data_IF_805267288769
#
_entry.id   IF_805267288769
#
_cell.length_a   1.000
_cell.length_b   1.000
_cell.length_c   1.000
_cell.angle_alpha   90.00
_cell.angle_beta   90.00
_cell.angle_gamma   90.00
#
_symmetry.space_group_name_H-M   'P 1'
#
loop_
_entity.id
_entity.type
_entity.pdbx_description
1 polymer ?
#
# COMPACT_ATOMS: atom_id res chain seq x y z
N UNK A 1 -12.55 3.70 16.10
CA UNK A 1 -10.81 3.65 15.78
C UNK A 1 -9.90 2.42 15.27
N UNK A 2 -10.10 2.33 14.34
CA UNK A 2 -9.59 0.99 13.34
C UNK A 2 -7.46 1.46 13.13
N UNK A 3 -7.31 0.57 13.76
CA UNK A 3 -5.81 -0.02 13.73
C UNK A 3 -5.43 -0.11 12.28
N UNK A 4 -4.01 -0.17 11.57
CA UNK A 4 -3.68 -0.53 10.17
C UNK A 4 -3.26 -1.75 10.31
N UNK A 5 -4.15 -2.84 9.62
CA UNK A 5 -3.78 -4.22 9.87
C UNK A 5 -2.03 -4.38 9.19
N UNK A 6 -1.48 -5.48 9.30
CA UNK A 6 -0.33 -6.21 8.51
C UNK A 6 -0.74 -6.52 7.39
N UNK A 7 0.12 -6.23 6.37
CA UNK A 7 -0.24 -7.06 5.19
C UNK A 7 -0.82 -8.56 5.59
N UNK A 8 -1.67 -8.87 5.08
CA UNK A 8 -2.43 -10.18 4.68
C UNK A 8 -2.89 -10.48 3.74
N UNK A 9 -3.34 -9.60 2.69
CA UNK A 9 -3.86 -10.32 1.34
C UNK A 9 -2.95 -9.14 0.14
N UNK A 10 -3.03 -9.86 -0.89
CA UNK A 10 -3.33 -10.90 -1.01
C UNK A 10 -2.51 -12.32 -0.90
N UNK A 11 -1.47 -11.94 0.03
CA UNK A 11 -0.43 -12.66 0.51
C UNK A 11 -0.01 -12.28 2.61
N UNK A 12 0.07 -12.98 2.98
CA UNK A 12 1.05 -12.64 4.67
C UNK A 12 2.12 -12.29 3.92
N UNK A 13 1.99 -10.71 4.63
CA UNK A 13 3.64 -10.04 4.38
C UNK A 13 4.07 -9.78 5.63
N UNK A 14 4.36 -9.90 6.69
CA UNK A 14 5.29 -9.85 7.82
C UNK A 14 6.12 -8.86 7.71
N UNK A 15 5.64 -7.80 7.76
CA UNK A 15 7.26 -6.83 7.91
C UNK A 15 6.31 -5.65 9.05
N UNK A 16 6.91 -4.44 10.14
CA UNK A 16 6.93 -3.48 10.96
C UNK A 16 7.07 -2.58 9.51
N UNK A 17 7.10 -2.30 8.56
CA UNK A 17 7.18 -0.54 7.90
C UNK A 17 6.38 -0.84 7.05
N UNK A 18 5.09 -1.52 6.59
CA UNK A 18 4.18 -1.65 5.24
C UNK A 18 2.97 -2.35 6.43
N UNK A 19 1.64 -1.17 5.79
CA UNK A 19 0.68 -1.21 6.93
C UNK A 19 -0.31 -0.97 5.80
N UNK A 20 -1.46 -1.15 5.94
CA UNK A 20 -2.74 -0.65 4.83
C UNK A 20 -3.96 -0.03 5.46
N UNK A 21 -4.74 0.74 5.04
CA UNK A 21 -5.84 1.51 5.68
C UNK A 21 -7.10 0.34 5.48
N UNK A 22 -7.54 0.58 6.40
CA UNK A 22 -8.48 -0.83 6.89
C UNK A 22 -9.37 -0.96 5.82
N UNK A 23 -10.07 -0.13 4.84
CA UNK A 23 -10.55 -0.36 3.55
C UNK A 23 -9.96 -1.34 2.46
N UNK A 24 -8.87 -0.78 2.17
CA UNK A 24 -7.86 -1.13 1.39
C UNK A 24 -7.69 -2.77 0.90
N UNK A 25 -7.69 -3.67 2.37
CA UNK A 25 -8.11 -5.39 1.83
C UNK A 25 -8.90 -5.63 0.93
N UNK A 26 -10.70 -5.28 1.47
CA UNK A 26 -11.19 -5.28 0.88
C UNK A 26 -12.12 -4.97 -0.31
N UNK A 27 -11.29 -3.55 -0.73
CA UNK A 27 -10.57 -3.20 -2.47
C UNK A 27 -9.87 -3.90 -3.45
N UNK A 28 -8.56 -4.08 -3.00
CA UNK A 28 -8.16 -5.32 -3.27
C UNK A 28 -8.45 -6.57 -3.69
N UNK A 29 -9.16 -7.01 -2.75
CA UNK A 29 -9.87 -8.01 -3.00
C UNK A 29 -11.01 -8.37 -3.89
N UNK A 30 -11.60 -7.08 -4.30
CA UNK A 30 -12.86 -6.55 -5.25
C UNK A 30 -12.24 -6.63 -6.41
N UNK A 31 -10.95 -5.79 -6.58
CA UNK A 31 -10.78 -6.02 -7.61
C UNK A 31 -9.58 -7.27 -7.96
N UNK A 32 -9.50 -8.23 -7.50
CA UNK A 32 -8.73 -9.15 -8.22
C UNK A 32 -9.87 -10.59 -8.29
N UNK A 33 -10.47 -10.54 -7.56
CA UNK A 33 -11.52 -11.46 -7.94
C UNK A 33 -12.83 -11.71 -8.97
N UNK A 34 -12.82 -10.23 -9.71
CA UNK A 34 -13.79 -9.98 -10.31
C UNK A 34 -12.58 -10.12 -11.77
N UNK A 35 -11.07 -10.46 -11.70
CA UNK A 35 -10.31 -10.53 -12.64
C UNK A 35 -9.83 -12.05 -13.25
N UNK A 36 -10.08 -12.95 -11.97
CA UNK A 36 -9.76 -14.04 -12.41
C UNK A 36 -8.12 -14.42 -13.03
N UNK A 37 -7.56 -13.30 -12.19
CA UNK A 37 -5.93 -13.05 -12.38
C UNK A 37 -4.98 -13.15 -10.85
N UNK A 38 -5.74 -12.94 -9.96
CA UNK A 38 -5.43 -14.03 -8.51
C UNK A 38 -3.57 -14.17 -8.24
N UNK A 39 -3.23 -15.29 -8.92
CA UNK A 39 -2.17 -16.06 -9.01
C UNK A 39 -1.06 -15.04 -9.26
N UNK A 40 -0.72 -15.03 -10.68
CA UNK A 40 -0.43 -13.93 -11.73
C UNK A 40 -0.12 -12.77 -10.61
N UNK A 41 -0.98 -12.15 -10.28
CA UNK A 41 -0.96 -10.81 -9.09
C UNK A 41 -0.40 -11.22 -7.70
N UNK A 42 -0.32 -11.89 -7.70
CA UNK A 42 0.10 -12.92 -6.00
C UNK A 42 1.47 -12.46 -5.98
N UNK A 43 2.01 -12.64 -7.23
CA UNK A 43 3.96 -13.13 -7.29
C UNK A 43 4.27 -11.62 -7.50
N UNK A 44 3.59 -11.18 -8.05
CA UNK A 44 3.60 -10.04 -8.57
C UNK A 44 3.61 -8.43 -7.41
N UNK A 45 2.97 -9.12 -6.27
CA UNK A 45 2.80 -8.17 -5.04
C UNK A 45 3.73 -8.52 -4.55
N UNK A 46 4.16 -9.62 -3.50
CA UNK A 46 5.20 -10.07 -3.23
C UNK A 46 6.38 -9.20 -3.48
N UNK A 47 7.01 -9.07 -4.89
CA UNK A 47 8.14 -9.04 -5.17
C UNK A 47 8.25 -7.17 -5.25
N UNK A 48 7.10 -6.43 -5.24
CA UNK A 48 7.08 -5.19 -4.83
C UNK A 48 6.79 -4.71 -3.65
N UNK A 49 5.93 -5.67 -2.66
CA UNK A 49 6.17 -5.17 -0.87
C UNK A 49 8.13 -5.66 -0.69
N UNK A 50 8.62 -6.90 -1.08
CA UNK A 50 10.02 -6.94 -0.70
C UNK A 50 10.78 -5.59 -1.32
N UNK A 51 10.59 -5.05 -2.31
CA UNK A 51 11.34 -4.16 -3.13
C UNK A 51 11.00 -2.73 -1.99
N UNK A 52 10.01 -2.53 -1.31
CA UNK A 52 8.96 -1.64 -0.75
C UNK A 52 9.64 -1.16 0.26
N UNK A 53 9.90 -2.56 0.71
CA UNK A 53 10.29 -2.50 1.99
C UNK A 53 11.75 -2.46 2.56
N UNK A 54 12.69 -2.85 1.38
CA UNK A 54 14.01 -2.93 0.98
C UNK A 54 14.60 -1.67 0.94
N UNK A 55 13.78 -0.64 -0.15
CA UNK A 55 13.89 0.34 -0.33
C UNK A 55 13.43 1.62 -0.08
N UNK A 56 12.40 1.77 0.88
CA UNK A 56 11.38 2.73 1.27
C UNK A 56 11.29 3.64 -0.13
N UNK A 57 11.48 5.33 0.02
CA UNK A 57 11.22 6.34 -0.50
C UNK A 57 12.27 5.98 -2.15
N UNK A 58 13.22 5.16 -1.68
CA UNK A 58 14.21 4.85 -3.20
C UNK A 58 14.01 3.88 -3.88
N UNK A 59 11.73 3.32 -3.76
CA UNK A 59 11.63 2.47 -4.14
C UNK A 59 11.45 3.40 -5.67
N UNK A 60 11.15 4.55 -5.78
CA UNK A 60 10.87 5.25 -6.85
C UNK A 60 12.18 5.38 -7.84
N UNK A 61 13.31 4.77 -7.54
CA UNK A 61 14.32 4.44 -8.38
C UNK A 61 14.23 3.53 -9.73
N UNK A 62 13.29 2.73 -9.18
CA UNK A 62 12.28 1.71 -10.02
C UNK A 62 11.54 2.03 -10.54
N UNK A 63 11.63 2.76 -11.59
CA UNK A 63 10.47 3.85 -12.05
C UNK A 63 9.75 2.97 -12.85
N UNK A 64 9.44 1.78 -13.25
CA UNK A 64 8.56 1.11 -14.09
C UNK A 64 7.86 0.34 -12.79
N UNK A 65 7.59 0.13 -11.80
CA UNK A 65 7.15 -0.36 -11.08
C UNK A 65 6.55 0.82 -9.66
N UNK A 66 7.23 1.56 -9.44
CA UNK A 66 6.87 2.84 -8.54
C UNK A 66 7.07 4.37 -9.33
N UNK A 67 6.00 5.17 -8.85
CA UNK A 67 6.07 6.58 -9.37
C UNK A 67 5.79 7.48 -8.08
N UNK A 68 6.20 8.55 -7.92
CA UNK A 68 5.96 9.61 -7.25
C UNK A 68 4.76 10.65 -8.01
N UNK A 69 4.11 10.98 -7.45
CA UNK A 69 2.84 11.77 -7.46
C UNK A 69 3.25 12.76 -8.17
N UNK A 70 2.86 13.82 -8.85
CA UNK A 70 3.40 15.16 -9.07
C UNK A 70 2.27 15.75 -8.38
N UNK A 71 1.18 15.80 -8.51
CA UNK A 71 0.39 16.99 -7.68
C UNK A 71 -0.21 16.02 -6.63
N UNK A 72 0.03 15.25 -5.84
CA UNK A 72 -0.58 14.58 -4.97
C UNK A 72 0.64 14.60 -3.72
N UNK A 73 0.39 15.72 -2.61
CA UNK A 73 1.08 15.87 -1.65
C UNK A 73 1.52 14.11 -1.27
N UNK A 74 2.92 13.93 -1.46
CA UNK A 74 3.18 12.67 -0.53
C UNK A 74 2.71 11.53 -0.95
N UNK A 75 2.28 11.34 -2.04
CA UNK A 75 1.52 10.56 -2.53
C UNK A 75 2.42 9.94 -3.72
N UNK A 76 2.47 8.30 -3.70
CA UNK A 76 2.72 7.55 -4.50
C UNK A 76 2.15 6.38 -5.25
N UNK A 77 2.80 5.86 -6.40
CA UNK A 77 1.85 4.79 -6.84
C UNK A 77 2.79 3.88 -6.98
N UNK A 78 2.00 2.24 -7.13
CA UNK A 78 2.87 1.18 -6.84
C UNK A 78 1.88 0.01 -8.11
N UNK A 79 2.87 0.24 -9.31
CA UNK A 79 2.45 -0.12 -10.90
C UNK A 79 2.48 -1.60 -11.44
N UNK A 80 1.34 -2.26 -11.50
CA UNK A 80 1.18 -3.53 -11.49
C UNK A 80 1.02 -3.99 -13.47
N UNK A 81 1.23 -3.00 -14.47
CA UNK A 81 1.47 -2.71 -15.76
C UNK A 81 1.56 -3.86 -16.68
N UNK A 82 2.57 -5.07 -16.19
CA UNK A 82 2.47 -6.46 -16.94
C UNK A 82 1.54 -7.30 -17.29
N UNK A 83 0.21 -7.04 -17.15
CA UNK A 83 -1.10 -7.70 -16.91
C UNK A 83 -2.26 -7.24 -17.86
N UNK A 84 -3.23 -8.48 -18.15
CA UNK A 84 -4.98 -7.61 -18.53
C UNK A 84 -5.16 -6.63 -17.78
N UNK A 85 -4.95 -6.13 -17.07
CA UNK A 85 -5.89 -5.32 -16.00
C UNK A 85 -4.19 -4.29 -15.54
N UNK A 86 -4.19 -3.03 -15.67
CA UNK A 86 -3.36 -1.58 -15.63
C UNK A 86 -3.25 -1.73 -14.06
N UNK A 87 -3.34 -2.20 -12.86
CA UNK A 87 -3.94 -2.34 -11.94
C UNK A 87 -2.45 -1.22 -11.31
N UNK A 88 -2.78 -0.26 -10.19
CA UNK A 88 -2.32 0.44 -9.75
C UNK A 88 -2.58 0.50 -8.16
N UNK A 89 -1.58 0.62 -7.24
CA UNK A 89 -1.70 0.87 -5.42
C UNK A 89 -1.18 2.15 -5.20
N UNK A 90 -2.07 3.37 -4.66
CA UNK A 90 -1.61 4.25 -4.19
C UNK A 90 -0.83 3.71 -2.51
N UNK A 91 0.35 4.43 -2.27
CA UNK A 91 0.67 4.61 -0.89
C UNK A 91 0.86 5.96 -0.47
N UNK A 92 1.83 5.67 0.64
CA UNK A 92 2.21 6.76 1.19
C UNK A 92 3.56 7.03 2.22
N UNK A 93 4.44 7.42 2.62
CA UNK A 93 5.31 7.05 3.48
C UNK A 93 4.99 8.01 4.67
N UNK A 94 5.05 7.88 5.94
CA UNK A 94 5.28 8.53 7.09
C UNK A 94 5.63 8.11 8.40
N UNK A 95 5.45 9.12 9.29
CA UNK A 95 6.83 8.37 10.53
C UNK A 95 5.40 7.82 11.72
N UNK A 96 5.84 7.07 12.66
CA UNK A 96 4.93 6.12 13.36
C UNK A 96 5.81 5.85 14.39
N UNK A 97 5.66 6.03 15.69
CA UNK A 97 6.72 5.75 17.51
C UNK A 97 8.37 6.15 16.53
N UNK A 98 8.77 7.13 15.52
CA UNK A 98 9.84 7.57 15.22
C UNK A 98 10.71 6.22 14.25
N UNK A 99 9.85 5.18 13.18
CA UNK A 99 10.12 4.84 12.61
C UNK A 99 9.35 5.36 11.50
N UNK A 100 9.91 5.44 10.27
CA UNK A 100 9.45 5.38 9.24
C UNK A 100 8.49 4.09 8.63
N UNK A 101 7.67 4.22 8.12
CA UNK A 101 6.68 3.55 7.49
C UNK A 101 6.01 3.51 6.01
N UNK A 102 5.46 3.07 5.24
CA UNK A 102 4.52 2.85 4.37
C UNK A 102 3.30 2.37 4.86
N UNK A 103 2.14 3.05 4.16
CA UNK A 103 0.68 2.68 4.20
C UNK A 103 0.40 2.82 2.82
N UNK A 104 -0.33 1.64 2.44
CA UNK A 104 -1.14 1.38 1.45
C UNK A 104 -2.16 2.07 1.47
N UNK A 105 -3.01 2.38 0.85
CA UNK A 105 -3.69 3.71 0.65
C UNK A 105 -5.13 2.83 -0.01
N UNK A 106 -5.00 2.43 -1.44
CA UNK A 106 -6.00 2.30 -2.51
C UNK A 106 -5.36 1.83 -3.19
N UNK A 107 -6.34 0.85 -3.81
CA UNK A 107 -5.93 -0.32 -5.17
C UNK A 107 -6.97 -0.12 -6.06
N UNK A 108 -6.57 0.40 -7.66
CA UNK A 108 -7.36 0.31 -8.84
C UNK A 108 -6.95 -0.04 -9.95
N UNK A 109 -7.64 0.06 -10.88
CA UNK A 109 -7.56 -0.31 -12.72
C UNK A 109 -7.93 0.79 -13.20
N UNK A 110 -6.64 1.33 -13.67
CA UNK A 110 -5.94 2.56 -14.57
C UNK A 110 -6.59 2.25 -15.80
N UNK A 111 -7.69 2.47 -16.23
CA UNK A 111 -8.28 2.59 -17.97
C UNK A 111 -8.16 3.59 -18.54
N UNK A 112 -8.03 4.73 -17.44
CA UNK A 112 -7.93 6.55 -18.34
C UNK A 112 -7.50 7.45 -17.33
N UNK A 113 -7.18 8.75 -17.34
CA UNK A 113 -6.63 9.60 -16.90
C UNK A 113 -7.96 10.02 -15.42
N UNK A 114 -9.19 9.64 -15.68
CA UNK A 114 -10.28 9.99 -14.24
C UNK A 114 -10.00 9.26 -13.72
N UNK A 115 -9.50 8.15 -13.83
CA UNK A 115 -9.68 6.79 -12.83
C UNK A 115 -8.57 7.19 -12.00
N UNK A 116 -6.85 7.54 -12.23
CA UNK A 116 -6.34 8.07 -11.54
C UNK A 116 -7.14 9.40 -10.28
N UNK A 117 -7.43 10.33 -10.97
CA UNK A 117 -7.80 11.44 -10.25
C UNK A 117 -8.60 11.26 -9.01
N UNK A 118 -9.68 9.99 -9.15
CA UNK A 118 -10.97 9.87 -8.46
C UNK A 118 -9.29 8.64 -7.57
N UNK A 119 -8.73 8.27 -7.74
CA UNK A 119 -7.92 7.52 -7.01
C UNK A 119 -6.78 8.37 -5.89
N UNK A 120 -6.88 9.40 -6.65
CA UNK A 120 -5.95 10.43 -5.62
C UNK A 120 -6.66 11.00 -5.02
N UNK A 121 -8.54 11.31 -5.08
CA UNK A 121 -9.01 12.00 -4.42
C UNK A 121 -9.04 11.02 -2.99
N UNK A 122 -9.39 9.60 -3.61
CA UNK A 122 -9.54 8.90 -2.20
C UNK A 122 -8.64 8.47 -1.82
N UNK A 123 -7.14 8.03 -2.26
CA UNK A 123 -6.07 8.41 -1.45
C UNK A 123 -5.79 9.30 -0.56
N UNK A 124 -6.26 10.57 -0.68
CA UNK A 124 -6.12 11.63 -0.43
C UNK A 124 -6.78 11.80 0.83
N UNK A 125 -8.45 11.37 0.94
CA UNK A 125 -8.89 11.75 1.92
C UNK A 125 -8.44 10.57 3.26
N UNK A 126 -8.36 9.07 2.71
CA UNK A 126 -7.50 7.98 3.65
C UNK A 126 -5.94 8.79 4.51
N UNK A 127 -5.35 9.37 3.70
CA UNK A 127 -4.14 9.88 4.09
C UNK A 127 -4.25 10.99 5.41
N UNK A 128 -5.85 11.78 5.13
CA UNK A 128 -6.43 12.55 6.08
C UNK A 128 -6.88 11.64 7.26
N UNK A 129 -7.34 10.59 7.01
CA UNK A 129 -7.99 9.52 8.09
C UNK A 129 -6.84 9.00 8.68
N UNK A 130 -5.90 8.73 8.39
CA UNK A 130 -4.34 7.66 8.63
C UNK A 130 -4.00 9.07 9.67
N UNK A 131 -3.37 10.41 9.54
CA UNK A 131 -2.79 11.24 9.89
C UNK A 131 -3.73 11.69 11.58
N UNK A 132 -5.26 11.37 11.51
CA UNK A 132 -6.03 11.64 12.34
C UNK A 132 -6.01 10.77 13.49
N UNK A 133 -6.20 9.41 13.61
CA UNK A 133 -6.41 8.51 13.72
C UNK A 133 -5.59 7.14 14.33
N UNK A 134 -4.09 7.28 13.32
CA UNK A 134 -3.17 6.53 13.44
C UNK A 134 -2.39 6.26 14.56
N UNK A 135 -3.08 5.12 15.39
CA UNK A 135 -1.84 4.44 16.34
C UNK A 135 -1.37 2.77 15.76
N UNK A 136 -0.31 2.70 15.68
CA UNK A 136 -0.05 1.60 15.68
C UNK A 136 0.38 0.55 17.53
N UNK A 137 -0.33 -0.06 16.82
CA UNK A 137 -0.27 -1.18 18.80
C UNK A 137 1.48 -1.75 18.43
N UNK A 138 2.12 -1.42 19.15
CA UNK A 138 3.89 -1.87 19.52
C UNK A 138 3.31 -3.39 19.74
N UNK A 139 4.26 -4.49 19.38
CA UNK A 139 4.08 -5.75 20.17
C UNK A 139 4.85 -5.56 21.70
N UNK A 140 3.87 -5.48 23.02
CA UNK A 140 4.76 -5.89 23.42
C UNK A 140 5.63 -7.22 23.61
N UNK A 141 7.24 -6.57 23.28
CA UNK A 141 8.01 -7.82 23.70
C UNK A 141 7.66 -7.96 25.16
N UNK A 142 7.57 -9.24 25.38
CA UNK A 142 7.54 -10.06 26.29
C UNK A 142 8.60 -9.86 26.86
N UNK A 143 9.49 -9.36 27.82
CA UNK A 143 10.95 -9.67 28.53
C UNK A 143 10.56 -11.01 29.41
N UNK A 144 10.52 -12.09 28.43
CA UNK A 144 11.19 -13.34 29.37
C UNK A 144 12.34 -12.81 30.27
N UNK A 145 12.38 -12.38 31.68
CA UNK A 145 12.44 -11.95 32.72
C UNK A 145 13.25 -13.89 32.84
N UNK A 146 14.42 -13.82 33.39
CA UNK A 146 15.52 -14.79 33.62
C UNK A 146 15.04 -15.98 34.67
#
# INVERSE_FOLDING_TARGET
MEIPGKVYYPIQFSTNKIFYHPEFEEELRNLLCRSGFEGKFKQLFRNRMRFLDERMERCTLKSDWFEKLRNADDLFAMRFNKQSKNIRIIFMFTDSSQKKITILLCGFEEKGSKDYQKAIDLATKRKADVLNGFHIEEEREDKKDG
#
